data_IF_484642544116
#
_entry.id   IF_484642544116
#
_cell.length_a   1.000
_cell.length_b   1.000
_cell.length_c   1.000
_cell.angle_alpha   90.00
_cell.angle_beta   90.00
_cell.angle_gamma   90.00
#
_symmetry.space_group_name_H-M   'P 1'
#
loop_
_entity.id
_entity.type
_entity.pdbx_description
1 polymer ?
#
# COMPACT_ATOMS: atom_id res chain seq x y z
N UNK A 1 3.07 7.60 24.11
CA UNK A 1 3.26 5.72 24.49
C UNK A 1 4.13 4.91 23.96
N UNK A 2 5.16 4.40 24.38
CA UNK A 2 6.25 3.53 23.56
C UNK A 2 6.56 3.00 24.44
N UNK A 3 6.90 1.26 23.64
CA UNK A 3 7.75 0.78 24.18
C UNK A 3 6.62 -0.24 24.92
N UNK A 4 5.60 -0.55 24.53
CA UNK A 4 4.70 -1.38 25.57
C UNK A 4 4.03 -2.61 25.10
N UNK A 5 3.54 -3.68 25.65
CA UNK A 5 2.62 -4.71 25.22
C UNK A 5 1.71 -4.15 25.85
N UNK A 6 0.39 -3.97 24.62
CA UNK A 6 -0.70 -3.59 25.34
C UNK A 6 -1.77 -4.79 25.14
N UNK A 7 -2.17 -5.60 25.74
CA UNK A 7 -3.10 -6.73 25.49
C UNK A 7 -4.09 -7.19 26.58
N UNK A 8 -4.81 -7.61 26.37
CA UNK A 8 -6.17 -8.57 27.03
C UNK A 8 -7.21 -7.19 27.67
N UNK A 9 -6.71 -5.52 26.95
CA UNK A 9 -7.65 -5.10 27.66
C UNK A 9 -8.83 -4.51 26.67
N UNK A 10 -10.13 -3.91 27.12
CA UNK A 10 -11.16 -3.81 26.06
C UNK A 10 -10.96 -2.41 25.88
N UNK A 11 -10.15 -1.36 25.46
CA UNK A 11 -9.50 -0.89 24.98
C UNK A 11 -7.99 -0.49 25.54
N UNK A 12 -6.81 -0.75 24.28
CA UNK A 12 -5.75 -1.00 24.41
C UNK A 12 -4.88 1.17 24.92
N UNK A 13 -5.56 1.93 24.02
CA UNK A 13 -5.64 2.97 24.54
C UNK A 13 -6.49 4.12 23.93
N UNK A 14 -7.15 4.48 25.34
CA UNK A 14 -8.57 5.15 25.16
C UNK A 14 -8.48 7.35 25.07
N UNK A 15 -8.93 7.76 24.03
CA UNK A 15 -8.81 9.12 24.33
C UNK A 15 -10.22 8.94 24.87
N UNK A 16 -10.56 10.03 25.97
CA UNK A 16 -12.45 10.01 26.11
C UNK A 16 -12.28 11.18 25.21
N UNK A 17 -13.81 10.98 25.44
CA UNK A 17 -14.62 11.76 24.83
C UNK A 17 -14.78 13.02 25.49
N UNK A 18 -14.53 14.37 24.86
CA UNK A 18 -14.44 15.72 25.67
C UNK A 18 -13.11 16.06 26.56
N UNK A 19 -11.94 15.30 25.51
CA UNK A 19 -10.70 15.51 25.67
C UNK A 19 -10.64 17.09 25.00
N UNK A 20 -9.81 18.32 24.86
CA UNK A 20 -10.01 19.58 24.70
C UNK A 20 -8.77 19.71 23.61
N UNK A 21 -7.78 18.65 24.11
CA UNK A 21 -5.85 19.18 23.49
C UNK A 21 -5.41 17.84 23.96
N UNK A 22 -4.98 17.19 22.46
CA UNK A 22 -4.35 16.30 22.35
C UNK A 22 -3.44 16.45 21.66
N UNK A 23 -2.86 17.48 21.74
CA UNK A 23 -0.85 17.64 20.86
C UNK A 23 -0.31 17.49 21.37
N UNK A 24 0.78 16.81 20.23
CA UNK A 24 2.27 16.21 20.42
C UNK A 24 1.33 14.73 21.35
N UNK A 25 0.72 14.63 21.17
CA UNK A 25 0.22 13.08 21.62
C UNK A 25 0.36 11.62 20.24
N UNK A 26 1.62 11.18 20.76
CA UNK A 26 1.92 10.01 20.12
C UNK A 26 1.96 8.92 20.61
N UNK A 27 1.39 7.92 19.78
CA UNK A 27 1.40 6.04 20.26
C UNK A 27 2.35 5.31 19.15
N UNK A 28 3.44 5.01 19.50
CA UNK A 28 4.65 4.60 18.57
C UNK A 28 5.14 3.44 19.07
N UNK A 29 5.70 2.32 18.48
CA UNK A 29 6.57 1.54 18.73
C UNK A 29 6.04 0.90 20.12
N UNK A 30 4.69 0.38 20.32
CA UNK A 30 3.77 -0.36 20.85
C UNK A 30 3.36 -1.92 20.18
N UNK A 31 3.53 -3.03 20.68
CA UNK A 31 2.12 -4.10 20.37
C UNK A 31 1.15 -4.09 20.78
N UNK A 32 0.12 -3.99 20.00
CA UNK A 32 -1.52 -4.05 20.50
C UNK A 32 -1.58 -5.64 19.68
N UNK A 33 -1.93 -6.63 20.87
CA UNK A 33 -2.21 -7.44 20.83
C UNK A 33 -3.46 -8.35 21.49
N UNK A 34 -4.83 -9.17 21.32
CA UNK A 34 -5.92 -8.76 21.60
C UNK A 34 -6.52 -8.67 22.63
N UNK A 35 -6.34 -7.36 22.08
CA UNK A 35 -7.58 -6.26 22.79
C UNK A 35 -9.35 -6.11 22.17
N UNK A 36 -9.74 -6.20 23.20
CA UNK A 36 -11.25 -6.43 22.20
C UNK A 36 -12.22 -5.96 21.72
N UNK A 37 -12.29 -4.48 21.96
CA UNK A 37 -12.77 -3.27 21.18
C UNK A 37 -12.30 -2.88 20.37
N UNK A 38 -10.63 -2.03 20.78
CA UNK A 38 -10.09 -1.30 20.02
C UNK A 38 -8.55 -1.70 20.59
N UNK A 39 -7.72 -1.61 19.88
CA UNK A 39 -6.00 -1.32 20.28
C UNK A 39 -5.81 0.42 20.58
N UNK A 40 -6.71 1.37 20.01
CA UNK A 40 -6.91 2.44 20.10
C UNK A 40 -8.17 3.18 19.81
N UNK A 41 -8.77 3.87 20.68
CA UNK A 41 -9.97 4.10 20.61
C UNK A 41 -9.53 5.77 20.92
N UNK A 42 -9.78 6.55 19.75
CA UNK A 42 -10.14 7.93 19.97
C UNK A 42 -11.73 8.74 19.83
N UNK A 43 -12.21 8.53 21.21
CA UNK A 43 -13.31 10.00 20.85
C UNK A 43 -13.46 10.88 20.38
N UNK A 44 -12.31 11.67 20.06
CA UNK A 44 -12.22 13.23 19.42
C UNK A 44 -11.88 13.58 18.13
N UNK A 45 -12.60 14.43 17.85
CA UNK A 45 -12.05 14.86 16.10
C UNK A 45 -10.62 14.93 15.76
N UNK A 46 -9.92 15.56 16.66
CA UNK A 46 -8.16 15.62 16.36
C UNK A 46 -7.68 13.90 15.80
N UNK A 47 -7.11 14.20 15.17
CA UNK A 47 -6.44 12.72 14.61
C UNK A 47 -5.00 12.82 15.67
N UNK A 48 -4.84 11.95 16.21
CA UNK A 48 -3.77 10.86 17.10
C UNK A 48 -2.67 10.10 15.95
N UNK A 49 -1.28 10.47 16.08
CA UNK A 49 0.11 10.06 15.81
C UNK A 49 -0.10 8.26 16.41
N UNK A 50 -0.31 7.48 15.70
CA UNK A 50 -0.50 6.37 15.96
C UNK A 50 0.89 5.08 15.09
N UNK A 51 1.46 5.83 14.64
CA UNK A 51 2.38 5.17 13.29
C UNK A 51 2.98 4.37 13.61
N UNK A 52 3.73 3.67 13.34
CA UNK A 52 5.49 2.42 13.80
C UNK A 52 4.53 1.64 14.50
N UNK A 53 3.62 1.18 14.76
CA UNK A 53 2.82 0.32 15.92
C UNK A 53 2.40 -1.38 15.27
N UNK A 54 2.81 -2.44 16.31
CA UNK A 54 2.74 -3.64 15.87
C UNK A 54 1.45 -4.17 16.17
N UNK A 55 0.08 -4.55 15.67
CA UNK A 55 -1.42 -4.62 16.00
C UNK A 55 -1.24 -5.96 16.16
N UNK A 56 -0.59 -6.77 16.15
CA UNK A 56 -1.15 -8.33 16.23
C UNK A 56 -1.36 -9.03 15.45
N UNK A 57 -1.24 -8.19 13.86
CA UNK A 57 -1.19 -8.88 12.74
C UNK A 57 -0.40 -7.98 11.45
N UNK A 58 0.17 -9.14 10.54
CA UNK A 58 0.65 -8.49 9.39
C UNK A 58 0.31 -7.61 8.66
N UNK A 59 -1.47 -7.62 8.19
CA UNK A 59 -2.29 -7.19 8.01
C UNK A 59 -2.58 -5.56 8.73
N UNK A 60 -2.21 -5.16 9.88
CA UNK A 60 -2.41 -4.44 10.55
C UNK A 60 -3.45 -4.21 11.01
N UNK A 61 -3.72 -2.87 11.89
CA UNK A 61 -5.26 -2.84 12.11
C UNK A 61 -6.55 -3.08 11.60
N UNK A 62 -7.37 -3.33 11.99
CA UNK A 62 -8.87 -3.49 11.14
C UNK A 62 -9.13 -1.51 11.55
N UNK A 63 -9.53 -1.70 10.37
CA UNK A 63 -10.10 -0.21 9.85
C UNK A 63 -11.00 -0.57 9.01
N UNK A 64 -13.05 0.14 9.20
CA UNK A 64 -13.45 -0.41 8.13
C UNK A 64 -13.49 0.65 7.07
N UNK A 65 -12.68 1.37 7.21
CA UNK A 65 -12.54 2.35 5.34
C UNK A 65 -11.29 2.33 4.84
N UNK A 66 -10.24 2.79 6.32
CA UNK A 66 -8.96 2.70 5.38
C UNK A 66 -7.94 1.30 5.42
N UNK A 67 -8.20 0.52 6.16
CA UNK A 67 -7.56 -0.94 6.32
C UNK A 67 -9.07 -1.93 5.90
N UNK A 68 -9.84 -1.87 5.34
CA UNK A 68 -10.90 -3.03 5.34
C UNK A 68 -10.17 -4.46 5.32
N UNK A 69 -10.62 -5.39 6.27
CA UNK A 69 -10.01 -6.84 6.30
C UNK A 69 -11.27 -7.40 5.85
N UNK A 70 -10.57 -8.47 4.99
CA UNK A 70 -11.82 -9.71 4.54
C UNK A 70 -11.76 -10.61 5.75
N UNK A 71 -10.90 -10.61 6.34
CA UNK A 71 -10.99 -11.84 7.22
C UNK A 71 -11.35 -11.14 8.58
N UNK A 72 -12.15 -11.75 9.75
CA UNK A 72 -12.25 -11.25 10.97
C UNK A 72 -11.11 -11.69 12.10
N UNK A 73 -9.65 -11.84 11.82
CA UNK A 73 -8.20 -12.29 12.12
C UNK A 73 -7.26 -10.79 11.77
N UNK A 74 -7.68 -9.51 11.32
CA UNK A 74 -6.90 -8.96 11.59
C UNK A 74 -6.43 -8.12 13.04
N UNK A 75 -5.57 -7.48 12.81
CA UNK A 75 -4.74 -6.40 14.14
C UNK A 75 -5.95 -5.80 14.93
N UNK A 76 -6.10 -5.59 16.14
CA UNK A 76 -6.33 -4.93 16.87
C UNK A 76 -6.92 -3.93 16.29
N UNK A 77 -8.36 -3.52 16.62
CA UNK A 77 -8.79 -2.57 15.62
C UNK A 77 -8.33 -1.18 16.04
N UNK A 78 -8.98 0.19 15.17
CA UNK A 78 -8.42 0.98 15.74
C UNK A 78 -9.77 2.51 14.77
N UNK A 79 -9.76 3.03 15.69
CA UNK A 79 -11.13 4.05 15.65
C UNK A 79 -11.04 4.92 14.74
N UNK A 80 -11.98 5.92 14.27
CA UNK A 80 -11.87 6.95 13.26
C UNK A 80 -10.31 7.68 13.86
N UNK A 81 -10.08 8.57 13.22
CA UNK A 81 -9.27 10.00 13.72
C UNK A 81 -8.44 9.20 14.26
N UNK A 82 -7.65 7.67 14.34
CA UNK A 82 -6.14 7.34 14.38
C UNK A 82 -5.25 6.88 13.24
N UNK A 83 -4.30 8.04 12.95
CA UNK A 83 -3.03 7.38 11.96
C UNK A 83 -2.33 6.45 12.24
N UNK A 84 -2.89 5.36 11.83
CA UNK A 84 -1.71 3.94 12.30
C UNK A 84 -0.67 3.83 10.54
N UNK A 85 -1.20 4.51 9.81
CA UNK A 85 -0.16 3.68 8.46
C UNK A 85 1.26 5.15 8.93
N UNK A 86 2.63 4.78 8.08
CA UNK A 86 2.69 3.27 8.53
C UNK A 86 2.59 2.37 9.44
N UNK A 87 2.52 1.25 9.52
CA UNK A 87 2.47 0.25 10.95
C UNK A 87 3.76 -0.56 10.79
N UNK A 88 3.96 -1.45 12.24
CA UNK A 88 5.28 -2.65 11.76
C UNK A 88 4.21 -3.90 11.48
N UNK A 89 4.92 -4.79 10.12
CA UNK A 89 4.84 -5.88 10.18
C UNK A 89 5.32 -7.15 11.55
N UNK A 90 6.31 -6.55 11.97
CA UNK A 90 7.08 -7.29 13.07
C UNK A 90 6.67 -6.76 14.26
N UNK A 91 6.83 -7.28 15.43
CA UNK A 91 6.70 -7.17 17.16
C UNK A 91 8.12 -5.99 16.97
N UNK A 92 7.53 -5.28 18.27
CA UNK A 92 8.91 -4.17 18.39
C UNK A 92 9.79 -4.89 19.26
N UNK A 93 10.29 -5.96 19.07
CA UNK A 93 11.26 -6.54 20.02
C UNK A 93 12.10 -7.42 18.88
N UNK A 94 11.53 -7.67 17.34
CA UNK A 94 12.42 -8.12 16.73
C UNK A 94 13.06 -7.42 15.60
N UNK A 95 12.28 -5.66 15.39
CA UNK A 95 13.18 -4.71 14.70
C UNK A 95 14.25 -4.09 15.71
N UNK A 96 13.97 -3.92 17.35
CA UNK A 96 15.19 -3.31 17.81
C UNK A 96 16.74 -4.69 17.63
N UNK A 97 16.20 -5.30 17.74
CA UNK A 97 17.90 -6.08 17.64
C UNK A 97 18.27 -6.04 15.73
N UNK A 98 17.48 -5.92 15.66
CA UNK A 98 17.98 -5.89 13.71
C UNK A 98 18.54 -4.71 13.22
N UNK A 99 18.17 -3.26 13.72
CA UNK A 99 17.73 -2.01 13.41
C UNK A 99 16.85 -1.76 12.07
N UNK A 100 16.06 -2.73 11.56
CA UNK A 100 15.72 -2.67 9.60
C UNK A 100 14.11 -2.58 10.17
N UNK A 101 13.45 -1.82 9.87
CA UNK A 101 12.05 -1.57 9.98
C UNK A 101 11.32 -1.92 9.67
N UNK A 102 10.59 -3.20 9.72
CA UNK A 102 9.31 -3.97 8.89
C UNK A 102 8.08 -2.95 8.91
N UNK A 103 7.95 -2.09 7.86
CA UNK A 103 7.11 -1.54 8.00
C UNK A 103 5.97 -1.84 6.69
N UNK A 104 4.54 -1.09 7.16
CA UNK A 104 3.68 -1.72 6.17
C UNK A 104 2.78 -0.20 5.95
N UNK A 105 1.73 -0.47 4.84
CA UNK A 105 0.83 0.13 4.27
C UNK A 105 -0.45 -0.82 3.89
N UNK A 106 -1.68 0.01 3.92
CA UNK A 106 -3.09 -0.43 3.48
C UNK A 106 -2.88 0.04 1.88
N UNK A 107 -3.34 -0.56 1.11
CA UNK A 107 -3.83 -0.49 -0.43
C UNK A 107 -5.21 -0.81 -0.07
N UNK A 108 -6.14 0.08 0.05
CA UNK A 108 -7.94 -0.16 0.15
C UNK A 108 -8.45 -0.60 -1.33
N UNK A 109 -9.38 -1.78 -1.44
CA UNK A 109 -9.78 -2.29 -3.08
C UNK A 109 -11.28 -2.28 -2.38
N UNK A 110 -12.10 -1.13 -3.47
CA UNK A 110 -13.47 -1.40 -3.15
C UNK A 110 -14.08 -2.33 -3.85
N UNK A 111 -15.32 -2.83 -3.24
CA UNK A 111 -16.57 -3.28 -4.31
C UNK A 111 -17.37 -3.07 -4.71
N UNK A 112 -17.57 -1.61 -4.36
CA UNK A 112 -19.26 -0.73 -4.84
C UNK A 112 -18.92 0.25 -5.46
N UNK A 113 -17.68 0.48 -5.83
CA UNK A 113 -16.83 1.43 -7.14
C UNK A 113 -17.19 1.35 -8.49
N UNK A 114 -16.48 1.32 -9.78
CA UNK A 114 -16.90 1.49 -10.88
C UNK A 114 -16.69 -0.53 -11.06
N UNK A 115 -17.91 -1.34 -10.77
CA UNK A 115 -18.33 -2.42 -10.96
C UNK A 115 -16.94 -3.12 -10.17
N UNK A 116 -16.59 -2.94 -9.00
CA UNK A 116 -15.79 -3.49 -8.15
C UNK A 116 -14.09 -3.93 -8.64
N UNK A 117 -13.73 -3.14 -10.25
CA UNK A 117 -12.46 -2.98 -10.43
C UNK A 117 -11.37 -2.01 -9.62
N UNK A 118 -10.62 -2.30 -9.41
CA UNK A 118 -9.48 -1.64 -8.48
C UNK A 118 -8.35 -2.14 -9.46
N UNK A 119 -7.23 -0.95 -9.18
CA UNK A 119 -5.81 -1.45 -9.50
C UNK A 119 -4.61 -1.32 -8.31
N UNK A 120 -3.41 -2.17 -8.43
CA UNK A 120 -2.70 -2.12 -7.04
C UNK A 120 -1.55 -2.23 -7.88
N UNK A 121 -0.45 -1.48 -7.50
CA UNK A 121 1.25 -1.42 -7.68
C UNK A 121 1.70 -1.79 -6.22
N UNK A 122 2.82 -2.03 -6.36
CA UNK A 122 3.92 -1.70 -5.53
C UNK A 122 4.91 -0.94 -5.64
N UNK A 123 5.45 0.03 -4.65
CA UNK A 123 6.41 1.34 -4.67
C UNK A 123 7.86 0.91 -4.71
N UNK A 124 8.06 -0.21 -4.24
CA UNK A 124 9.25 -0.82 -3.37
C UNK A 124 9.28 -2.89 -3.23
N UNK A 125 10.40 -3.36 -3.56
CA UNK A 125 10.05 -5.10 -2.91
C UNK A 125 9.42 -5.08 -1.99
N UNK A 126 8.47 -6.17 -1.97
CA UNK A 126 8.09 -6.44 -0.98
C UNK A 126 8.89 -7.93 0.14
N UNK A 127 8.52 -7.51 1.43
CA UNK A 127 9.06 -8.76 2.16
C UNK A 127 8.99 -10.35 1.48
N UNK A 128 9.91 -11.27 1.64
CA UNK A 128 9.50 -12.55 1.32
C UNK A 128 8.20 -13.28 1.37
N UNK A 129 7.71 -12.74 2.89
CA UNK A 129 6.19 -13.40 3.42
C UNK A 129 5.02 -12.72 2.35
N UNK A 130 4.89 -12.08 1.56
CA UNK A 130 4.22 -11.37 0.72
C UNK A 130 4.80 -10.96 -0.35
N UNK A 131 5.44 -11.10 -1.16
CA UNK A 131 6.58 -11.03 -2.24
C UNK A 131 5.57 -11.68 -3.71
N UNK A 132 4.85 -12.67 -3.75
CA UNK A 132 4.18 -13.30 -5.11
C UNK A 132 2.62 -13.30 -4.61
N UNK A 133 1.81 -12.89 -5.61
CA UNK A 133 0.15 -12.75 -5.69
C UNK A 133 -0.81 -13.96 -4.89
N UNK A 134 0.06 -15.75 -4.81
CA UNK A 134 -0.25 -16.17 -3.82
C UNK A 134 -0.07 -15.97 -2.37
N UNK A 135 1.23 -15.63 -2.19
CA UNK A 135 1.34 -15.09 -0.94
C UNK A 135 0.52 -14.30 -0.22
N UNK A 136 0.68 -13.19 -1.15
CA UNK A 136 0.05 -11.67 -0.82
C UNK A 136 -1.87 -12.10 -0.56
N UNK A 137 -2.32 -12.51 -1.77
CA UNK A 137 -4.21 -13.30 -1.32
C UNK A 137 -4.35 -14.35 -0.68
N UNK A 138 -3.13 -15.06 -0.10
CA UNK A 138 -3.42 -15.83 1.26
C UNK A 138 -2.76 -15.50 2.71
N UNK A 139 -2.25 -14.38 2.46
CA UNK A 139 -2.16 -13.07 4.33
C UNK A 139 -3.68 -12.69 4.17
N UNK A 140 -4.11 -11.90 3.40
CA UNK A 140 -5.35 -11.06 3.41
C UNK A 140 -6.47 -11.81 3.36
N UNK A 141 -6.42 -13.30 2.77
CA UNK A 141 -8.05 -13.92 2.30
C UNK A 141 -8.76 -13.25 1.47
N UNK A 142 -8.25 -12.35 0.54
CA UNK A 142 -8.78 -11.67 -0.41
C UNK A 142 -9.79 -12.12 -1.28
N UNK A 143 -11.20 -11.39 -1.32
CA UNK A 143 -12.55 -12.06 -1.92
C UNK A 143 -12.83 -11.09 -3.25
N UNK A 144 -11.81 -11.72 -4.22
CA UNK A 144 -11.91 -10.96 -5.75
C UNK A 144 -11.92 -12.26 -6.80
N UNK A 145 -12.99 -11.63 -7.70
CA UNK A 145 -13.75 -12.53 -9.34
C UNK A 145 -12.75 -12.42 -9.88
N UNK A 146 -11.76 -11.61 -10.22
CA UNK A 146 -10.90 -11.84 -11.03
C UNK A 146 -9.81 -10.70 -10.34
N UNK A 147 -8.38 -11.35 -11.66
CA UNK A 147 -7.49 -10.06 -11.42
C UNK A 147 -6.14 -10.44 -12.67
N UNK A 148 -6.00 -9.61 -13.17
CA UNK A 148 -4.61 -9.24 -14.27
C UNK A 148 -3.51 -8.71 -14.00
N UNK A 149 -2.55 -9.13 -14.89
CA UNK A 149 -1.36 -8.22 -14.96
C UNK A 149 -1.29 -7.81 -16.63
N UNK A 150 -0.99 -6.77 -16.73
CA UNK A 150 -0.81 -6.48 -18.20
C UNK A 150 0.49 -6.72 -18.87
N UNK A 151 1.28 -7.75 -20.07
CA UNK A 151 1.91 -7.95 -20.51
C UNK A 151 2.39 -7.15 -21.39
N UNK A 152 3.42 -5.89 -21.25
CA UNK A 152 3.41 -4.53 -22.25
C UNK A 152 4.17 -5.59 -23.45
N UNK A 153 4.79 -6.12 -23.58
CA UNK A 153 5.46 -6.69 -24.66
C UNK A 153 4.62 -7.68 -25.93
N UNK A 154 3.80 -7.88 -25.79
CA UNK A 154 2.55 -8.43 -26.55
C UNK A 154 1.38 -7.95 -26.20
N UNK A 155 0.99 -6.69 -25.30
CA UNK A 155 -0.43 -6.08 -25.30
C UNK A 155 -1.45 -6.47 -24.76
N UNK A 156 -1.13 -7.63 -23.85
CA UNK A 156 -2.42 -8.50 -23.63
C UNK A 156 -2.63 -8.54 -21.69
N UNK A 157 -3.57 -8.29 -21.63
CA UNK A 157 -4.23 -9.27 -19.95
C UNK A 157 -3.49 -10.98 -19.91
N UNK A 158 -3.36 -10.70 -18.78
CA UNK A 158 -2.47 -12.21 -18.22
C UNK A 158 -3.21 -12.53 -16.72
N UNK A 159 -4.17 -13.61 -16.75
CA UNK A 159 -5.02 -13.63 -15.66
C UNK A 159 -4.21 -14.10 -14.59
N UNK A 160 -4.25 -13.60 -13.17
CA UNK A 160 -3.59 -14.23 -12.09
C UNK A 160 -4.73 -14.88 -10.85
N UNK A 161 -4.13 -16.14 -11.04
CA UNK A 161 -5.27 -16.85 -9.95
C UNK A 161 -4.68 -17.15 -8.89
N UNK A 162 -5.29 -17.09 -7.72
CA UNK A 162 -4.93 -16.86 -6.32
C UNK A 162 -3.92 -18.12 -5.85
N UNK A 163 -3.68 -19.13 -6.86
CA UNK A 163 -2.50 -19.87 -6.66
C UNK A 163 -1.05 -19.54 -7.13
N UNK A 164 -1.16 -18.63 -8.11
CA UNK A 164 -0.34 -18.44 -8.76
C UNK A 164 1.18 -17.31 -7.74
N UNK A 165 2.13 -18.31 -7.98
CA UNK A 165 3.38 -17.84 -8.13
C UNK A 165 4.58 -16.59 -8.48
N UNK A 166 3.22 -15.83 -8.85
CA UNK A 166 3.98 -14.46 -9.58
C UNK A 166 4.24 -13.64 -8.93
N UNK A 167 5.47 -13.40 -8.97
CA UNK A 167 6.29 -12.23 -8.18
C UNK A 167 6.18 -10.76 -9.00
N UNK A 168 5.54 -10.19 -7.76
CA UNK A 168 5.40 -9.58 -7.95
C UNK A 168 6.69 -8.15 -7.84
N UNK A 169 6.86 -7.35 -8.63
CA UNK A 169 7.89 -6.24 -8.56
C UNK A 169 7.26 -5.12 -8.41
N UNK A 170 8.54 -3.93 -8.19
CA UNK A 170 7.82 -2.36 -7.99
C UNK A 170 7.64 -1.83 -9.18
N UNK A 171 6.85 -0.94 -9.15
CA UNK A 171 5.52 -0.27 -10.15
C UNK A 171 5.15 -1.22 -11.05
N UNK A 172 4.74 -2.41 -10.93
CA UNK A 172 4.14 -3.01 -11.77
C UNK A 172 2.59 -3.06 -11.27
N UNK A 173 1.92 -2.67 -12.54
CA UNK A 173 0.30 -2.75 -12.50
C UNK A 173 -0.47 -3.40 -12.68
N UNK A 174 -1.51 -4.27 -11.70
CA UNK A 174 -2.25 -4.94 -11.73
C UNK A 174 -4.14 -4.74 -11.69
N UNK A 175 -5.02 -4.99 -12.04
CA UNK A 175 -6.55 -4.63 -12.23
C UNK A 175 -6.71 -6.37 -11.05
N UNK A 176 -7.97 -5.25 -10.41
CA UNK A 176 -8.49 -6.49 -9.61
C UNK A 176 -10.09 -6.19 -9.91
N UNK A 177 -10.49 -7.20 -9.57
CA UNK A 177 -12.00 -7.23 -9.37
C UNK A 177 -12.39 -7.65 -8.06
N UNK A 178 -12.72 -7.02 -7.48
CA UNK A 178 -13.57 -7.17 -6.08
C UNK A 178 -15.15 -8.24 -5.87
N UNK A 179 -15.44 -9.07 -5.02
CA UNK A 179 -16.39 -9.24 -4.54
C UNK A 179 -17.42 -8.81 -3.33
N UNK A 180 -15.98 -8.52 -2.48
CA UNK A 180 -16.11 -7.82 -1.10
C UNK A 180 -15.10 -6.96 -0.80
N UNK A 181 -15.11 -5.48 -0.63
CA UNK A 181 -14.16 -4.49 -0.31
C UNK A 181 -13.19 -5.09 0.72
N UNK A 182 -11.88 -5.20 0.53
CA UNK A 182 -10.89 -5.50 1.53
C UNK A 182 -9.45 -4.57 1.22
N UNK A 183 -8.51 -4.93 1.51
CA UNK A 183 -7.32 -4.34 1.61
C UNK A 183 -6.13 -5.40 1.22
N UNK A 184 -4.89 -5.07 0.24
CA UNK A 184 -4.01 -5.63 0.14
C UNK A 184 -2.50 -4.85 1.38
N UNK A 185 -2.09 -5.36 2.15
CA UNK A 185 -0.50 -4.57 2.34
C UNK A 185 0.13 -4.53 1.39
N UNK A 186 1.08 -3.22 1.44
CA UNK A 186 2.45 -3.51 1.27
C UNK A 186 3.39 -3.51 2.34
N UNK A 187 4.09 -4.62 2.78
CA UNK A 187 4.50 -5.30 3.62
C UNK A 187 6.28 -4.67 2.98
N UNK A 188 7.12 -3.62 3.12
CA UNK A 188 7.88 -2.87 3.08
C UNK A 188 9.36 -4.26 3.04
N UNK A 189 10.17 -4.75 2.38
CA UNK A 189 11.65 -5.75 2.35
C UNK A 189 12.15 -5.05 3.14
N UNK A 190 12.82 -5.37 4.34
CA UNK A 190 13.84 -5.36 4.95
C UNK A 190 14.99 -5.66 4.61
N UNK A 191 15.27 -5.80 3.57
CA UNK A 191 16.18 -6.19 2.77
C UNK A 191 16.91 -5.06 2.13
N UNK A 192 18.02 -5.08 2.31
CA UNK A 192 19.11 -4.03 1.57
C UNK A 192 18.71 -4.08 0.28
N UNK A 193 17.96 -3.01 -0.87
CA UNK A 193 18.16 -2.87 -1.94
C UNK A 193 19.82 -1.50 -2.31
N UNK A 194 20.77 -2.13 -3.22
CA UNK A 194 21.62 -1.52 -4.05
C UNK A 194 21.73 -0.41 -4.28
N UNK A 195 19.89 -0.27 -4.94
CA UNK A 195 19.36 0.76 -6.43
C UNK A 195 18.01 0.88 -5.92
N UNK A 196 17.35 1.94 -6.35
CA UNK A 196 16.25 1.88 -6.48
C UNK A 196 15.80 1.23 -7.57
N UNK A 197 14.08 0.94 -7.24
CA UNK A 197 13.39 0.01 -8.20
C UNK A 197 13.81 0.68 -9.32
N UNK A 198 13.66 -0.23 -10.83
CA UNK A 198 13.52 0.20 -11.68
C UNK A 198 12.66 -0.33 -12.81
N UNK A 199 11.95 -0.14 -13.69
CA UNK A 199 10.96 -1.08 -14.80
C UNK A 199 11.12 -0.36 -16.03
N UNK A 200 11.57 -1.32 -17.17
CA UNK A 200 11.74 -1.35 -18.55
C UNK A 200 10.48 -1.30 -18.75
N UNK A 201 10.06 -0.19 -20.07
CA UNK A 201 8.80 -0.12 -20.28
C UNK A 201 9.06 -0.07 -21.72
N UNK A 202 8.08 -0.86 -22.31
CA UNK A 202 7.76 -0.99 -23.73
C UNK A 202 7.08 0.31 -24.39
N UNK A 203 7.60 -0.34 -26.34
CA UNK A 203 6.36 1.24 -27.15
C UNK A 203 4.92 0.52 -26.63
N UNK A 204 4.34 1.21 -26.60
CA UNK A 204 2.81 1.69 -26.48
C UNK A 204 2.17 1.51 -25.04
N UNK A 205 1.36 0.87 -24.78
CA UNK A 205 0.67 0.67 -23.70
C UNK A 205 1.07 -0.29 -22.66
N UNK A 206 1.57 0.44 -21.30
CA UNK A 206 2.40 -0.12 -20.25
C UNK A 206 1.52 0.29 -18.94
N UNK A 207 1.05 -1.04 -18.05
CA UNK A 207 0.38 -0.62 -16.66
C UNK A 207 1.34 -0.42 -15.66
N UNK A 208 1.49 0.61 -15.55
CA UNK A 208 2.56 1.04 -14.23
C UNK A 208 2.10 1.34 -13.00
N UNK A 209 2.23 1.70 -12.31
CA UNK A 209 2.26 2.20 -10.45
C UNK A 209 3.41 3.43 -10.42
N UNK A 210 3.36 4.33 -8.88
CA UNK A 210 4.69 4.53 -8.39
C UNK A 210 5.50 4.07 -8.00
N UNK A 211 7.10 3.94 -8.40
CA UNK A 211 7.99 3.51 -7.67
C UNK A 211 8.48 4.23 -6.28
N UNK A 212 7.61 4.94 -5.48
CA UNK A 212 8.03 5.88 -4.55
C UNK A 212 6.80 5.91 -3.17
N UNK A 213 7.39 6.07 -1.87
CA UNK A 213 6.40 6.45 -1.04
C UNK A 213 5.55 7.31 -0.61
N UNK A 214 5.64 8.36 -1.52
CA UNK A 214 5.03 9.46 -1.21
C UNK A 214 4.19 9.70 -2.80
N UNK A 215 2.89 9.97 -2.47
CA UNK A 215 2.26 10.42 -3.94
C UNK A 215 2.86 11.76 -4.12
N UNK A 216 2.77 11.69 -5.65
CA UNK A 216 3.76 12.57 -6.53
C UNK A 216 2.76 13.00 -8.04
N UNK A 217 3.07 14.24 -8.47
CA UNK A 217 2.65 14.34 -9.82
C UNK A 217 3.40 13.88 -10.64
N UNK A 218 2.31 13.59 -11.83
CA UNK A 218 3.45 13.20 -13.01
C UNK A 218 4.26 13.44 -13.67
N UNK A 219 4.90 14.77 -13.97
CA UNK A 219 5.72 15.41 -13.91
C UNK A 219 7.29 14.96 -12.94
N UNK A 220 6.74 14.29 -11.74
CA UNK A 220 7.73 14.14 -10.87
C UNK A 220 8.35 12.71 -10.67
N UNK A 221 7.18 11.87 -10.98
CA UNK A 221 6.92 10.44 -11.10
C UNK A 221 7.63 10.11 -12.25
N UNK A 222 7.36 10.48 -13.54
CA UNK A 222 7.74 10.09 -14.92
C UNK A 222 9.01 10.88 -15.22
N UNK A 223 9.54 11.71 -14.57
CA UNK A 223 11.15 12.72 -14.92
C UNK A 223 11.94 11.49 -15.72
N UNK A 224 11.91 10.50 -15.11
CA UNK A 224 13.36 9.60 -15.92
C UNK A 224 12.83 8.62 -17.35
N UNK A 225 11.53 8.97 -17.65
CA UNK A 225 11.31 8.87 -18.92
C UNK A 225 10.46 9.71 -19.91
N UNK A 226 10.65 10.99 -19.30
CA UNK A 226 9.62 12.03 -19.68
C UNK A 226 10.55 12.77 -21.26
N UNK A 227 11.61 12.64 -21.19
CA UNK A 227 12.21 13.33 -22.37
C UNK A 227 13.59 12.49 -22.98
N UNK A 228 13.70 12.66 -24.25
CA UNK A 228 14.75 12.46 -24.96
C UNK A 228 15.15 13.82 -25.91
N UNK A 229 16.24 13.61 -26.19
CA UNK A 229 17.01 14.73 -27.46
C UNK A 229 15.85 14.68 -28.45
N UNK A 230 15.23 14.15 -29.06
CA UNK A 230 14.29 13.77 -30.20
C UNK A 230 13.01 13.37 -30.14
N UNK A 231 12.19 12.89 -28.66
CA UNK A 231 11.11 12.55 -28.76
C UNK A 231 10.19 12.31 -27.24
N UNK A 232 9.08 12.90 -26.90
CA UNK A 232 8.49 12.58 -25.60
C UNK A 232 9.02 11.45 -25.12
N UNK A 233 9.16 10.38 -24.44
CA UNK A 233 9.35 9.79 -23.79
C UNK A 233 7.63 8.64 -23.66
N UNK A 234 6.65 9.79 -23.20
CA UNK A 234 4.96 9.01 -23.11
C UNK A 234 4.32 10.10 -23.88
N UNK A 235 3.43 9.66 -24.40
CA UNK A 235 2.24 10.54 -25.14
C UNK A 235 1.11 10.70 -24.29
N UNK A 236 0.69 9.68 -23.18
CA UNK A 236 -0.38 9.82 -22.38
C UNK A 236 0.10 9.18 -20.98
N UNK A 237 -1.24 10.09 -20.14
CA UNK A 237 -0.80 8.59 -18.73
C UNK A 237 -3.07 8.75 -18.61
N UNK A 238 -3.26 8.00 -18.32
CA UNK A 238 -4.84 7.74 -18.03
C UNK A 238 -5.08 7.10 -16.70
N UNK A 239 -5.68 7.65 -15.93
CA UNK A 239 -6.46 6.98 -14.72
C UNK A 239 -7.27 5.90 -14.96
N UNK A 240 -6.85 4.76 -14.67
CA UNK A 240 -8.09 3.43 -14.87
C UNK A 240 -9.45 3.72 -14.24
N UNK A 241 -9.95 3.23 -14.84
CA UNK A 241 -11.71 3.32 -14.52
C UNK A 241 -11.41 2.74 -13.05
N UNK A 242 -11.29 2.06 -12.51
CA UNK A 242 -11.18 1.74 -11.33
C UNK A 242 -10.60 1.71 -10.01
N UNK A 243 -9.60 3.25 -10.09
CA UNK A 243 -8.91 3.71 -9.23
C UNK A 243 -9.90 4.66 -8.34
N UNK A 244 -9.94 4.44 -7.15
CA UNK A 244 -10.67 5.42 -6.48
C UNK A 244 -10.57 6.50 -6.41
N UNK A 245 -9.98 7.26 -7.27
CA UNK A 245 -9.78 8.88 -7.64
C UNK A 245 -10.60 8.77 -9.38
N UNK A 246 -11.60 8.59 -9.45
CA UNK A 246 -11.35 8.49 -11.32
C UNK A 246 -11.22 9.95 -11.78
N UNK A 247 -10.15 10.00 -13.19
CA UNK A 247 -10.16 11.16 -13.95
C UNK A 247 -9.57 10.63 -15.44
N UNK A 248 -10.28 11.07 -16.69
CA UNK A 248 -9.50 10.28 -17.69
C UNK A 248 -8.61 10.93 -18.27
N UNK A 249 -7.67 12.19 -17.57
CA UNK A 249 -6.65 12.35 -17.64
C UNK A 249 -6.27 13.08 -16.14
N UNK A 250 -5.35 12.57 -15.57
CA UNK A 250 -5.05 12.71 -14.05
C UNK A 250 -5.82 13.91 -13.56
N UNK A 251 -7.22 14.09 -12.79
CA UNK A 251 -7.86 15.25 -12.66
C UNK A 251 -7.15 16.49 -11.64
N UNK A 252 -6.33 15.94 -11.42
CA UNK A 252 -5.50 16.19 -10.03
C UNK A 252 -3.46 16.43 -10.44
N UNK A 253 -3.85 15.87 -11.63
CA UNK A 253 -1.86 15.67 -11.78
C UNK A 253 -1.18 14.46 -11.20
N UNK A 254 -2.06 13.74 -10.21
CA UNK A 254 -1.20 12.95 -8.72
C UNK A 254 -1.33 11.92 -9.01
N UNK A 255 -0.38 10.72 -8.98
CA UNK A 255 -0.06 9.42 -8.72
C UNK A 255 -0.35 9.09 -7.49
N UNK A 256 -0.54 8.27 -6.93
CA UNK A 256 -1.04 7.52 -5.57
C UNK A 256 0.07 6.25 -5.36
N UNK A 257 0.54 6.65 -4.41
CA UNK A 257 0.99 5.02 -3.89
C UNK A 257 -0.15 4.21 -3.69
N UNK A 258 0.17 2.97 -4.33
CA UNK A 258 -0.42 1.55 -3.97
C UNK A 258 -1.68 1.42 -5.61
N UNK A 259 -1.37 2.53 -6.20
CA UNK A 259 -2.29 2.38 -7.54
C UNK A 259 -1.51 2.55 -9.29
N UNK A 260 -2.13 2.03 -9.78
CA UNK A 260 -1.46 1.48 -11.23
C UNK A 260 -2.52 2.62 -12.33
N UNK A 261 -1.77 3.16 -13.52
CA UNK A 261 -2.19 4.21 -14.46
C UNK A 261 -1.77 3.29 -15.67
N UNK A 262 -2.32 3.26 -16.61
CA UNK A 262 -2.14 3.16 -17.91
C UNK A 262 -1.21 4.65 -18.54
N UNK A 263 0.12 4.23 -18.73
CA UNK A 263 1.19 4.93 -19.71
C UNK A 263 1.15 4.09 -21.07
N UNK A 264 1.22 5.46 -22.15
CA UNK A 264 1.33 5.30 -23.55
C UNK A 264 2.65 5.54 -23.66
N UNK A 265 3.40 5.09 -23.80
CA UNK A 265 5.45 4.95 -24.50
C UNK A 265 5.10 5.62 -26.06
N UNK A 266 5.96 6.29 -26.30
CA UNK A 266 6.81 6.37 -27.42
C UNK A 266 7.53 5.84 -28.07
N UNK A 267 8.56 5.95 -27.30
CA UNK A 267 10.19 4.82 -27.44
C UNK A 267 9.62 3.87 -26.12
N UNK A 268 10.61 2.56 -25.98
CA UNK A 268 11.53 1.87 -24.87
C UNK A 268 11.87 2.63 -23.84
N UNK A 269 11.91 2.57 -22.41
CA UNK A 269 12.71 3.41 -21.31
C UNK A 269 12.53 2.48 -20.16
N UNK A 270 13.40 2.91 -19.13
CA UNK A 270 13.16 2.45 -17.99
C UNK A 270 12.76 3.29 -17.02
N UNK A 271 12.11 3.30 -16.30
CA UNK A 271 11.34 4.45 -15.15
C UNK A 271 12.17 4.31 -14.22
N UNK A 272 12.79 4.76 -13.15
CA UNK A 272 13.67 4.90 -12.24
C UNK A 272 13.12 4.94 -11.22
N UNK A 273 12.63 4.56 -9.83
CA UNK A 273 12.70 4.83 -8.81
C UNK A 273 12.76 5.88 -7.92
N UNK A 274 12.84 5.99 -6.96
CA UNK A 274 13.39 7.28 -5.75
C UNK A 274 13.70 6.66 -4.78
N UNK A 275 13.22 5.41 -3.93
CA UNK A 275 13.74 5.06 -2.54
C UNK A 275 14.18 3.66 -3.01
N UNK A 276 15.45 3.06 -1.84
CA UNK A 276 15.79 1.99 -1.58
C UNK A 276 15.17 1.29 -0.13
N UNK A 277 15.00 0.39 0.10
CA UNK A 277 14.80 -0.56 0.75
C UNK A 277 16.65 -0.83 1.65
N UNK A 278 16.50 -1.27 2.91
CA UNK A 278 15.51 -0.62 4.08
C UNK A 278 15.09 0.59 4.06
N UNK A 279 13.53 0.69 4.54
CA UNK A 279 13.13 2.38 4.50
C UNK A 279 13.02 2.88 5.65
N UNK A 280 13.64 3.74 6.30
CA UNK A 280 13.67 4.65 7.53
C UNK A 280 12.39 5.96 6.94
N UNK A 281 11.55 5.81 8.36
CA UNK A 281 10.63 6.75 8.30
C UNK A 281 11.19 8.00 9.58
#
# INVERSE_FOLDING_TARGET
VKGNLITGCTYGVRIKEGVSDITGTSVNYNNFVDNTNYGIYNGVASTIDATNNWWGDETGPYHATANPGVVANMGDAVSNNVLFSPWLYKTQETIVPTKEPAYAQSVVLDNTGKYGWNTFSTPIYLDDTADTWAKLISLTGLKYSVAYRFDSAIQEFVPLLAADVYVITPGEGFFIKMDTAGSLPILYSTEQSLMPPSRALTVDWNLIGLASLSHLTVDNAFGSIATAPDLAGYGQVVSPSGNVNQGAVLADGTLHVGEAYWVYMLGARTLAGSTTTPVNW
#
